data_IF_406803359847
#
_entry.id   IF_406803359847
#
_cell.length_a   1.000
_cell.length_b   1.000
_cell.length_c   1.000
_cell.angle_alpha   90.00
_cell.angle_beta   90.00
_cell.angle_gamma   90.00
#
_symmetry.space_group_name_H-M   'P 1'
#
loop_
_entity.id
_entity.type
_entity.pdbx_description
1 polymer ?
#
# COMPACT_ATOMS: atom_id res chain seq x y z
N UNK A 1 -22.77 -12.33 -36.02
CA UNK A 1 -23.96 -13.50 -35.49
C UNK A 1 -24.92 -12.59 -34.61
N UNK A 2 -25.99 -12.50 -34.70
CA UNK A 2 -26.85 -11.82 -33.96
C UNK A 2 -27.03 -11.90 -32.22
N UNK A 3 -27.27 -10.73 -31.76
CA UNK A 3 -27.06 -9.95 -30.48
C UNK A 3 -27.77 -10.41 -29.09
N UNK A 4 -28.35 -11.95 -29.81
CA UNK A 4 -29.43 -12.93 -28.92
C UNK A 4 -29.03 -13.67 -28.03
N UNK A 5 -27.97 -14.36 -27.95
CA UNK A 5 -27.19 -15.55 -27.64
C UNK A 5 -26.35 -15.33 -25.92
N UNK A 6 -25.87 -13.58 -26.44
CA UNK A 6 -25.22 -13.23 -24.89
C UNK A 6 -26.22 -13.01 -23.32
N UNK A 7 -25.72 -13.69 -22.75
CA UNK A 7 -26.35 -13.26 -21.40
C UNK A 7 -26.27 -11.83 -20.61
N UNK A 8 -27.19 -11.52 -20.34
CA UNK A 8 -27.15 -9.59 -19.98
C UNK A 8 -25.70 -9.58 -19.42
N UNK A 9 -25.36 -9.75 -18.31
CA UNK A 9 -24.30 -9.99 -17.24
C UNK A 9 -22.77 -10.04 -18.33
N UNK A 10 -23.19 -11.00 -19.34
CA UNK A 10 -21.65 -10.66 -20.34
C UNK A 10 -21.97 -10.11 -21.66
N UNK A 11 -22.76 -9.06 -21.80
CA UNK A 11 -22.80 -8.23 -22.84
C UNK A 11 -21.68 -7.10 -22.49
N UNK A 12 -20.67 -6.81 -23.31
CA UNK A 12 -19.38 -6.15 -23.20
C UNK A 12 -18.22 -6.44 -22.84
N UNK A 13 -18.09 -7.28 -22.77
CA UNK A 13 -16.79 -8.75 -23.07
C UNK A 13 -16.36 -8.11 -24.51
N UNK A 14 -15.33 -8.12 -24.22
CA UNK A 14 -14.14 -7.89 -25.69
C UNK A 14 -13.35 -9.13 -25.48
N UNK A 15 -12.99 -9.69 -26.38
CA UNK A 15 -11.97 -11.09 -26.59
C UNK A 15 -10.58 -10.56 -26.20
N UNK A 16 -9.90 -11.01 -24.90
CA UNK A 16 -8.60 -10.48 -24.86
C UNK A 16 -7.81 -11.26 -26.26
N UNK A 17 -6.81 -9.67 -26.09
CA UNK A 17 -5.92 -10.58 -27.61
C UNK A 17 -4.42 -10.65 -26.66
N UNK A 18 -4.29 -11.89 -26.66
CA UNK A 18 -2.67 -11.86 -26.15
C UNK A 18 -2.17 -13.14 -27.25
N UNK A 19 -2.00 -12.49 -28.62
CA UNK A 19 -0.92 -12.97 -29.27
C UNK A 19 0.21 -13.65 -29.29
N UNK A 20 0.02 -14.54 -28.30
CA UNK A 20 2.19 -15.24 -27.87
C UNK A 20 1.90 -16.58 -27.15
N UNK A 21 2.32 -17.91 -27.52
CA UNK A 21 2.30 -19.17 -27.10
C UNK A 21 2.25 -19.14 -25.85
N UNK A 22 2.76 -18.20 -24.59
CA UNK A 22 2.60 -18.55 -23.27
C UNK A 22 1.85 -17.20 -22.80
N UNK A 23 1.00 -17.66 -21.50
CA UNK A 23 -0.07 -16.72 -20.70
C UNK A 23 0.43 -15.48 -20.22
N UNK A 24 0.52 -14.76 -21.53
CA UNK A 24 0.23 -12.81 -21.23
C UNK A 24 -1.01 -12.53 -20.94
N UNK A 25 -1.00 -11.68 -19.87
CA UNK A 25 -2.33 -10.86 -19.76
C UNK A 25 -2.00 -9.33 -20.04
N UNK A 26 -2.41 -8.71 -20.42
CA UNK A 26 -2.57 -7.33 -20.64
C UNK A 26 -2.14 -6.52 -19.35
N UNK A 27 -2.12 -7.22 -17.83
CA UNK A 27 -1.47 -6.91 -16.99
C UNK A 27 0.12 -7.30 -16.95
N UNK A 28 1.06 -6.47 -16.66
CA UNK A 28 2.40 -6.36 -16.46
C UNK A 28 2.67 -7.37 -15.37
N UNK A 29 2.08 -7.02 -13.93
CA UNK A 29 1.79 -7.84 -12.74
C UNK A 29 1.35 -8.83 -13.26
N UNK A 30 0.62 -9.74 -13.53
CA UNK A 30 -0.05 -11.14 -13.77
C UNK A 30 1.33 -11.54 -14.55
N UNK A 31 1.91 -10.92 -15.26
CA UNK A 31 3.26 -11.72 -16.69
C UNK A 31 4.08 -11.95 -16.10
N UNK A 32 4.43 -11.48 -14.42
CA UNK A 32 5.68 -11.91 -13.29
C UNK A 32 4.89 -13.17 -12.77
N UNK A 33 5.84 -14.31 -12.60
CA UNK A 33 5.78 -15.84 -11.94
C UNK A 33 5.79 -15.02 -10.23
N UNK A 34 6.41 -14.23 -9.92
CA UNK A 34 6.97 -14.09 -8.35
C UNK A 34 5.69 -13.02 -7.82
N UNK A 35 5.07 -12.42 -8.33
CA UNK A 35 3.90 -11.69 -8.31
C UNK A 35 2.62 -12.47 -8.06
N UNK A 36 2.43 -13.34 -9.02
CA UNK A 36 1.38 -14.35 -8.90
C UNK A 36 1.43 -15.57 -7.96
N UNK A 37 3.19 -15.78 -7.61
CA UNK A 37 2.57 -16.86 -6.78
C UNK A 37 2.58 -16.41 -5.26
N UNK A 38 3.07 -14.61 -5.11
CA UNK A 38 3.00 -14.25 -3.98
C UNK A 38 1.38 -13.87 -3.38
N UNK A 39 0.41 -13.52 -4.44
CA UNK A 39 -0.96 -13.75 -4.32
C UNK A 39 -1.69 -15.38 -4.33
N UNK A 40 -0.85 -16.12 -5.15
CA UNK A 40 -1.49 -17.15 -4.87
C UNK A 40 -1.22 -17.72 -2.88
N UNK A 41 -0.01 -17.31 -2.54
CA UNK A 41 0.20 -17.91 -1.07
C UNK A 41 -0.82 -16.81 -0.19
N UNK A 42 -0.66 -15.53 -0.99
CA UNK A 42 -2.04 -14.93 0.26
C UNK A 42 -3.21 -15.44 -0.04
N UNK A 43 -3.71 -15.79 -0.92
CA UNK A 43 -5.28 -16.07 -1.19
C UNK A 43 -5.66 -17.63 -1.14
N UNK A 44 -4.75 -18.44 -1.25
CA UNK A 44 -5.05 -19.77 -1.35
C UNK A 44 -4.46 -20.84 -0.27
N UNK A 45 -3.64 -19.71 0.61
CA UNK A 45 -2.55 -20.41 1.58
C UNK A 45 -3.80 -20.41 2.69
N UNK A 46 -3.81 -21.31 3.54
CA UNK A 46 -4.49 -21.48 4.89
C UNK A 46 -3.34 -20.68 6.02
N UNK A 47 -4.18 -19.95 6.76
CA UNK A 47 -3.77 -19.28 8.20
C UNK A 47 -3.11 -20.40 8.81
N UNK A 48 -1.87 -20.55 9.28
CA UNK A 48 -1.15 -21.72 10.08
C UNK A 48 -0.32 -21.10 10.88
N UNK A 49 0.00 -21.54 12.06
CA UNK A 49 1.31 -20.82 12.80
C UNK A 49 2.99 -21.25 12.09
N UNK A 50 2.64 -21.79 11.42
CA UNK A 50 4.09 -22.09 10.76
C UNK A 50 4.60 -20.67 10.06
N UNK A 51 4.03 -20.30 9.39
CA UNK A 51 4.45 -18.43 8.95
C UNK A 51 3.91 -17.55 9.48
N UNK A 52 4.24 -16.24 10.07
CA UNK A 52 3.47 -15.40 10.30
C UNK A 52 2.82 -14.39 8.74
N UNK A 53 1.75 -13.70 8.84
CA UNK A 53 0.51 -13.34 7.69
C UNK A 53 1.75 -12.61 6.90
N UNK A 54 2.83 -11.56 7.43
CA UNK A 54 3.59 -10.54 6.77
C UNK A 54 4.60 -11.65 5.98
N UNK A 55 4.94 -12.96 6.14
CA UNK A 55 6.16 -13.92 5.73
C UNK A 55 6.43 -13.57 4.26
N UNK A 56 5.40 -13.62 3.54
CA UNK A 56 5.54 -13.76 1.63
C UNK A 56 5.80 -11.64 1.24
N UNK A 57 5.19 -10.79 2.27
CA UNK A 57 4.94 -9.45 1.71
C UNK A 57 6.74 -8.92 0.69
N UNK A 58 7.80 -9.09 1.99
CA UNK A 58 8.82 -8.60 1.33
C UNK A 58 9.35 -9.43 -0.32
N UNK A 59 9.24 -10.87 -0.58
CA UNK A 59 10.01 -10.86 -2.01
C UNK A 59 8.46 -10.62 -2.69
N UNK A 60 7.12 -10.30 -2.36
CA UNK A 60 6.21 -9.71 -3.21
C UNK A 60 6.38 -8.21 -3.51
N UNK A 61 6.61 -7.43 -2.38
CA UNK A 61 7.20 -6.02 -2.64
C UNK A 61 8.31 -5.97 -3.56
N UNK A 62 9.60 -6.89 -3.46
CA UNK A 62 10.48 -6.61 -4.62
C UNK A 62 10.07 -7.13 -6.39
N UNK A 63 9.19 -8.20 -5.99
CA UNK A 63 8.34 -8.94 -7.36
C UNK A 63 7.63 -7.39 -7.94
N UNK A 64 6.83 -6.65 -6.97
CA UNK A 64 6.16 -5.37 -7.64
C UNK A 64 6.79 -4.14 -8.27
N UNK A 65 8.11 -4.63 -7.44
CA UNK A 65 9.01 -3.04 -7.58
C UNK A 65 10.09 -3.14 -9.08
N UNK A 66 9.78 -4.47 -8.89
CA UNK A 66 10.70 -4.80 -10.70
C UNK A 66 10.18 -4.75 -11.77
N UNK A 67 8.64 -4.71 -11.43
CA UNK A 67 7.73 -4.76 -12.55
C UNK A 67 6.81 -3.26 -12.78
N UNK A 68 7.08 -2.32 -11.46
CA UNK A 68 5.94 -1.25 -11.60
C UNK A 68 6.79 -0.31 -12.84
N UNK A 69 5.77 0.83 -12.96
CA UNK A 69 6.01 1.59 -14.16
C UNK A 69 6.39 2.87 -13.21
N UNK A 70 7.36 2.80 -12.78
CA UNK A 70 8.12 3.94 -12.32
C UNK A 70 7.69 5.75 -13.08
N UNK A 71 8.11 5.13 -14.13
CA UNK A 71 8.01 6.51 -15.15
C UNK A 71 6.50 6.98 -15.22
N UNK A 72 5.78 6.17 -15.35
CA UNK A 72 4.04 6.52 -15.71
C UNK A 72 3.79 7.25 -14.08
N UNK A 73 4.11 6.02 -13.13
CA UNK A 73 3.93 6.91 -11.80
C UNK A 73 4.54 8.43 -11.38
N UNK A 74 6.22 8.93 -11.61
CA UNK A 74 6.25 9.77 -11.54
C UNK A 74 5.81 11.01 -12.77
N UNK A 75 5.06 10.36 -13.44
CA UNK A 75 4.08 11.24 -14.77
C UNK A 75 3.05 11.57 -13.80
N UNK A 76 2.35 10.77 -13.27
CA UNK A 76 1.08 11.50 -12.27
C UNK A 76 1.24 11.98 -11.26
N UNK A 77 1.83 11.64 -10.03
CA UNK A 77 2.82 12.65 -9.70
C UNK A 77 2.94 14.22 -10.02
N UNK A 78 3.44 14.03 -11.27
CA UNK A 78 3.83 15.56 -11.74
C UNK A 78 2.68 16.56 -12.32
N UNK A 79 1.91 15.61 -12.64
CA UNK A 79 0.10 15.84 -13.36
C UNK A 79 -0.43 16.44 -11.91
N UNK A 80 -0.98 15.49 -11.17
CA UNK A 80 -1.51 16.18 -9.75
C UNK A 80 -0.88 17.50 -9.17
N UNK A 81 0.40 17.85 -8.63
CA UNK A 81 1.20 18.65 -8.37
C UNK A 81 0.81 19.99 -9.18
N UNK A 82 0.48 20.23 -10.49
CA UNK A 82 0.28 20.94 -11.42
C UNK A 82 -1.46 21.21 -10.91
N UNK A 83 -1.95 20.50 -10.39
CA UNK A 83 -3.49 21.09 -10.37
C UNK A 83 -3.76 21.00 -8.50
N UNK A 84 -2.98 20.68 -7.75
CA UNK A 84 -3.30 20.63 -6.52
C UNK A 84 -1.71 20.89 -5.71
N UNK A 85 -2.05 22.74 -5.65
CA UNK A 85 -0.65 23.19 -5.14
C UNK A 85 -0.42 22.63 -3.37
N UNK A 86 -1.75 22.08 -2.77
CA UNK A 86 -1.37 21.70 -1.21
C UNK A 86 -0.45 20.66 -1.05
N UNK A 87 -0.75 19.44 -2.46
CA UNK A 87 0.13 18.30 -2.55
C UNK A 87 1.57 18.50 -2.81
N UNK A 88 1.50 19.51 -3.68
CA UNK A 88 2.66 19.79 -4.27
C UNK A 88 3.50 20.40 -3.28
N UNK A 89 3.11 21.35 -2.13
CA UNK A 89 3.62 21.83 -0.89
C UNK A 89 4.23 20.67 -0.24
N UNK A 90 3.40 19.72 0.09
CA UNK A 90 3.31 18.83 1.01
C UNK A 90 4.50 17.70 0.81
N UNK A 91 4.74 17.66 -0.88
CA UNK A 91 5.93 16.19 -1.26
C UNK A 91 7.24 17.15 -1.17
N UNK A 92 7.15 18.89 -1.13
CA UNK A 92 7.97 19.48 -1.25
C UNK A 92 8.93 19.44 0.12
N UNK A 93 8.03 19.22 1.24
CA UNK A 93 8.42 19.52 2.94
C UNK A 93 9.36 18.31 3.03
N UNK A 94 9.33 17.23 1.82
CA UNK A 94 10.18 15.89 2.27
C UNK A 94 10.58 15.73 4.13
N UNK A 95 9.53 16.03 4.70
CA UNK A 95 9.54 15.79 6.31
C UNK A 95 9.47 14.00 6.65
N UNK A 96 10.56 13.43 7.26
CA UNK A 96 10.47 12.59 7.37
C UNK A 96 11.17 12.45 9.00
N UNK A 97 10.02 11.65 9.78
CA UNK A 97 10.06 11.78 11.42
C UNK A 97 11.14 10.84 11.71
N UNK A 98 12.19 11.60 12.78
CA UNK A 98 13.15 10.79 13.19
C UNK A 98 12.92 10.15 14.42
N UNK A 99 11.39 9.96 14.57
CA UNK A 99 10.98 9.09 15.76
C UNK A 99 11.47 7.65 16.65
N UNK A 100 11.78 7.65 17.59
CA UNK A 100 11.87 6.18 18.65
C UNK A 100 11.17 6.45 19.38
N UNK A 101 10.73 4.79 19.59
CA UNK A 101 9.75 3.94 20.39
C UNK A 101 9.60 5.00 21.90
N UNK A 102 11.18 5.14 22.54
CA UNK A 102 10.82 5.91 23.36
C UNK A 102 10.23 7.45 23.90
N UNK A 103 10.24 8.13 22.77
CA UNK A 103 9.96 9.55 22.15
C UNK A 103 8.40 9.35 22.69
N UNK A 104 7.77 8.26 22.79
CA UNK A 104 6.50 8.06 23.19
C UNK A 104 6.29 7.64 24.88
N UNK A 105 7.51 7.60 25.48
CA UNK A 105 6.97 7.00 26.48
C UNK A 105 6.13 7.89 27.91
N UNK A 106 6.20 9.08 27.48
CA UNK A 106 5.57 10.07 28.47
C UNK A 106 4.38 10.46 28.15
N UNK A 107 3.65 9.79 27.13
CA UNK A 107 2.26 10.86 26.69
C UNK A 107 1.62 9.61 27.80
N UNK A 108 0.08 9.69 28.38
CA UNK A 108 -0.91 9.29 29.06
C UNK A 108 -1.60 7.83 28.24
N UNK A 109 -2.01 6.97 28.92
CA UNK A 109 -2.40 5.13 28.13
C UNK A 109 -3.12 5.86 27.49
N UNK A 110 -3.93 6.89 27.61
CA UNK A 110 -5.62 6.86 27.05
C UNK A 110 -4.99 7.73 25.74
N UNK A 111 -3.94 8.17 25.23
CA UNK A 111 -3.91 9.26 24.28
C UNK A 111 -3.04 8.13 22.93
N UNK A 112 -3.21 8.96 21.49
CA UNK A 112 -2.75 8.36 21.07
C UNK A 112 -1.03 7.81 20.84
N UNK A 113 -0.22 8.85 21.62
CA UNK A 113 1.37 8.07 22.05
C UNK A 113 1.37 7.16 22.78
N UNK A 114 0.43 7.20 24.57
CA UNK A 114 0.54 6.50 25.00
C UNK A 114 0.33 4.72 24.46
N UNK A 115 -0.90 4.87 23.21
CA UNK A 115 -1.46 3.41 22.44
C UNK A 115 -0.48 2.92 21.96
N UNK A 116 0.48 3.49 20.89
CA UNK A 116 1.49 3.95 19.92
C UNK A 116 2.90 2.81 20.79
N UNK A 117 3.04 3.33 21.81
CA UNK A 117 4.44 3.30 22.77
C UNK A 117 4.25 1.72 23.41
N UNK A 118 2.61 1.68 24.03
CA UNK A 118 2.41 0.26 24.51
C UNK A 118 2.58 -1.11 23.36
N UNK A 119 2.03 0.12 22.48
CA UNK A 119 1.87 -1.35 20.84
C UNK A 119 3.51 -1.88 20.80
N UNK A 120 4.33 -0.78 20.79
CA UNK A 120 5.89 -0.81 20.11
C UNK A 120 6.32 -1.31 20.90
N UNK A 121 6.55 -0.93 22.27
CA UNK A 121 7.02 -1.55 23.72
C UNK A 121 7.02 -3.02 24.04
N UNK A 122 5.23 -3.54 23.74
CA UNK A 122 4.84 -4.97 24.32
C UNK A 122 5.33 -5.89 22.97
N UNK A 123 5.96 -5.71 22.09
CA UNK A 123 6.13 -6.46 20.49
C UNK A 123 7.58 -6.12 20.56
N UNK A 124 8.55 -5.37 21.21
CA UNK A 124 9.93 -4.98 20.70
C UNK A 124 9.87 -4.32 18.87
N UNK A 125 8.92 -3.66 19.18
CA UNK A 125 9.21 -2.54 17.91
C UNK A 125 9.79 -1.41 18.07
N UNK A 126 10.53 -1.21 16.20
CA UNK A 126 10.44 -0.06 16.36
C UNK A 126 9.52 1.14 15.48
N UNK A 127 9.41 2.30 15.32
CA UNK A 127 8.18 3.04 15.31
C UNK A 127 8.43 3.13 13.66
N UNK A 128 9.69 2.80 12.73
CA UNK A 128 10.10 3.01 11.28
C UNK A 128 10.11 1.44 11.05
N UNK A 129 9.48 1.32 9.80
CA UNK A 129 8.88 -0.13 9.39
C UNK A 129 10.68 -0.39 8.11
N UNK A 130 10.49 0.83 7.44
CA UNK A 130 11.72 1.01 6.55
C UNK A 130 13.14 1.57 7.21
N UNK A 131 13.99 1.21 6.18
CA UNK A 131 15.26 1.99 6.39
C UNK A 131 15.24 3.71 5.85
N UNK A 132 15.33 4.40 6.93
CA UNK A 132 15.37 6.21 6.66
C UNK A 132 16.75 6.40 5.64
N UNK A 133 16.40 7.07 4.61
CA UNK A 133 17.48 7.68 3.78
C UNK A 133 16.93 8.95 3.32
N UNK A 134 17.23 9.77 2.32
CA UNK A 134 17.43 10.75 1.71
C UNK A 134 16.28 10.13 0.42
N UNK A 135 15.00 10.85 0.45
CA UNK A 135 13.93 10.28 -0.53
C UNK A 135 14.94 10.73 -1.93
N UNK A 136 14.61 9.81 -2.78
CA UNK A 136 15.56 10.19 -4.24
C UNK A 136 14.01 10.51 -5.06
N UNK A 137 12.98 10.20 -4.78
CA UNK A 137 11.85 10.34 -5.77
C UNK A 137 10.57 10.98 -5.18
N UNK A 138 9.64 11.45 -5.81
CA UNK A 138 8.27 11.42 -4.86
C UNK A 138 7.75 9.78 -4.68
N UNK A 139 8.07 9.18 -5.56
CA UNK A 139 7.17 7.40 -4.62
C UNK A 139 7.81 7.60 -3.36
N UNK A 140 9.05 7.23 -3.49
CA UNK A 140 9.92 7.00 -2.38
C UNK A 140 9.43 7.69 -1.58
N UNK A 141 9.44 8.97 -1.26
CA UNK A 141 8.73 9.61 0.23
C UNK A 141 8.02 9.70 0.32
N UNK A 142 6.50 9.42 -0.48
CA UNK A 142 5.26 9.15 -0.33
C UNK A 142 5.27 7.24 0.38
N UNK A 143 6.37 6.48 -0.23
CA UNK A 143 6.51 5.26 0.63
C UNK A 143 6.67 5.47 1.90
N UNK A 144 7.87 6.27 1.92
CA UNK A 144 8.61 6.09 3.63
C UNK A 144 7.94 7.00 4.46
N UNK A 145 7.04 8.16 3.95
CA UNK A 145 6.11 9.01 4.90
C UNK A 145 4.59 8.00 5.38
N UNK A 146 4.10 7.24 4.11
CA UNK A 146 3.22 6.20 4.53
C UNK A 146 3.61 5.19 5.38
N UNK A 147 4.35 4.75 5.40
CA UNK A 147 5.21 3.48 6.24
C UNK A 147 4.90 4.48 7.99
N UNK A 148 5.41 5.59 7.71
CA UNK A 148 5.67 6.39 9.13
C UNK A 148 3.79 6.51 9.72
N UNK A 149 3.32 6.53 9.16
CA UNK A 149 1.97 7.11 9.94
C UNK A 149 1.21 5.48 9.49
N UNK A 150 1.23 4.55 9.22
CA UNK A 150 0.01 3.11 9.68
C UNK A 150 -0.21 3.05 10.01
N UNK A 151 1.04 2.62 10.87
CA UNK A 151 0.60 2.22 12.56
C UNK A 151 0.59 2.95 13.53
N UNK A 152 1.11 4.31 13.35
CA UNK A 152 0.48 5.16 14.44
C UNK A 152 -1.09 5.92 14.52
N UNK A 153 -1.13 6.59 13.20
CA UNK A 153 -2.17 7.64 12.85
C UNK A 153 -3.06 6.51 12.52
N UNK A 154 -2.69 5.63 11.32
CA UNK A 154 -3.99 4.73 10.39
C UNK A 154 -4.29 3.95 11.09
N UNK A 155 -3.96 3.15 12.11
CA UNK A 155 -4.84 1.96 12.84
C UNK A 155 -5.48 2.60 14.01
N UNK A 156 -4.43 3.68 14.86
CA UNK A 156 -5.09 4.33 16.15
C UNK A 156 -6.39 5.01 16.03
N UNK A 157 -6.18 6.29 15.07
CA UNK A 157 -7.48 7.29 14.33
C UNK A 157 -8.86 6.47 13.79
N UNK A 158 -8.30 5.15 13.25
CA UNK A 158 -9.70 4.25 12.15
C UNK A 158 -10.13 3.32 13.42
N UNK A 159 -9.51 3.73 15.01
CA UNK A 159 -9.89 2.37 15.92
C UNK A 159 -9.77 1.26 15.67
N UNK A 160 -8.45 0.73 14.53
CA UNK A 160 -8.46 -0.72 13.92
C UNK A 160 -7.10 -1.06 14.91
N UNK A 161 -7.54 -1.92 15.53
CA UNK A 161 -6.45 -2.75 15.96
C UNK A 161 -5.30 -3.42 15.30
N UNK A 162 -4.54 -3.73 15.82
CA UNK A 162 -3.26 -4.01 14.84
C UNK A 162 -2.82 -5.57 14.93
N UNK A 163 -4.31 -6.04 14.27
CA UNK A 163 -4.21 -7.53 13.96
C UNK A 163 -4.79 -7.58 12.29
N UNK A 164 -3.67 -8.72 11.61
CA UNK A 164 -4.06 -8.89 10.15
C UNK A 164 -5.50 -8.39 9.43
N UNK A 165 -6.54 -9.06 10.13
CA UNK A 165 -7.73 -8.67 10.12
C UNK A 165 -8.20 -7.11 9.86
N UNK A 166 -7.78 -6.53 10.92
CA UNK A 166 -8.10 -4.97 10.80
C UNK A 166 -7.24 -4.38 10.00
N UNK A 167 -6.22 -4.75 9.01
CA UNK A 167 -5.15 -4.34 8.62
C UNK A 167 -6.30 -3.83 7.48
N UNK A 168 -7.44 -4.22 7.13
CA UNK A 168 -8.68 -4.07 6.36
C UNK A 168 -8.99 -2.49 6.21
N UNK A 169 -8.86 -2.03 7.77
CA UNK A 169 -9.66 -0.70 8.42
C UNK A 169 -8.70 0.55 7.69
N UNK A 170 -7.36 0.44 7.84
CA UNK A 170 -6.47 1.37 7.21
C UNK A 170 -6.82 1.60 6.07
N UNK A 171 -6.89 0.55 5.06
CA UNK A 171 -6.49 0.13 3.82
C UNK A 171 -7.66 0.79 2.94
N UNK A 172 -8.81 0.45 3.85
CA UNK A 172 -10.65 0.90 3.47
C UNK A 172 -10.61 2.30 3.35
N UNK A 173 -10.40 2.67 4.23
CA UNK A 173 -9.81 4.37 4.68
C UNK A 173 -8.91 4.93 4.33
N UNK A 174 -7.79 4.89 3.54
CA UNK A 174 -6.76 5.09 2.48
C UNK A 174 -7.71 5.05 1.25
N UNK A 175 -8.45 4.26 0.57
CA UNK A 175 -8.96 4.30 -0.67
C UNK A 175 -10.38 5.13 -1.00
N UNK A 176 -11.20 5.28 0.05
CA UNK A 176 -12.37 6.19 0.55
C UNK A 176 -11.87 7.30 0.76
N UNK A 177 -10.74 7.81 1.47
CA UNK A 177 -10.26 8.95 1.72
C UNK A 177 -9.73 10.13 0.32
N UNK A 178 -8.78 9.20 -0.41
CA UNK A 178 -7.95 9.36 -1.35
C UNK A 178 -8.79 10.54 -2.48
N UNK A 179 -9.88 10.47 -2.90
CA UNK A 179 -10.81 11.13 -3.61
C UNK A 179 -10.87 12.85 -2.87
N UNK A 180 -10.84 12.80 -1.42
CA UNK A 180 -11.24 13.95 -1.03
C UNK A 180 -9.91 14.89 -0.76
N UNK A 181 -9.00 14.31 -1.40
CA UNK A 181 -7.98 15.43 -1.50
C UNK A 181 -6.71 15.05 -2.70
N UNK A 182 -6.83 14.26 -3.64
CA UNK A 182 -6.23 13.88 -4.56
C UNK A 182 -7.38 14.07 -6.24
N UNK A 183 -7.23 14.51 -7.13
CA UNK A 183 -7.91 14.72 -8.16
C UNK A 183 -7.90 13.27 -8.78
N UNK A 184 -9.22 13.05 -9.48
CA UNK A 184 -9.40 11.99 -10.20
C UNK A 184 -8.59 11.60 -11.22
N UNK A 185 -7.82 10.92 -10.95
CA UNK A 185 -6.85 11.07 -12.65
C UNK A 185 -7.68 10.39 -13.52
#
# INVERSE_FOLDING_TARGET
>A
MTDKKIPYLMKGATAPTSASSILISSSRYLNDARVREGIALRMLGRNGRDLPPTYSLPALYEALGAVEDYAEVQRLFDAEKEVNPRFADWLSERYLSTMERDDFRHYPPESVGGIYYRYLHDRQFEPNIIELHEPESDLDYWQMRSSQIHDVFEHILAAAPFDIINEMVPTAMKITSVYSVLSPG
#
